data_IF_377366573095
#
_entry.id   IF_377366573095
#
_cell.length_a   1.000
_cell.length_b   1.000
_cell.length_c   1.000
_cell.angle_alpha   90.00
_cell.angle_beta   90.00
_cell.angle_gamma   90.00
#
_symmetry.space_group_name_H-M   'P 1'
#
loop_
_entity.id
_entity.type
_entity.pdbx_description
1 polymer ?
#
# COMPACT_ATOMS: atom_id res chain seq x y z
N UNK A 1 12.56 0.80 25.91
CA UNK A 1 12.46 1.27 24.87
C UNK A 1 11.65 1.99 24.91
N UNK A 2 12.52 2.88 23.93
CA UNK A 2 11.85 4.09 24.22
C UNK A 2 10.49 4.21 22.76
N UNK A 3 9.27 4.72 23.36
CA UNK A 3 8.15 4.41 22.63
C UNK A 3 8.07 5.79 21.42
N UNK A 4 8.91 6.91 21.43
CA UNK A 4 9.25 7.31 20.21
C UNK A 4 10.15 6.53 18.93
N UNK A 5 10.77 5.88 19.79
CA UNK A 5 11.98 5.26 18.65
C UNK A 5 10.88 4.28 17.58
N UNK A 6 9.92 3.09 18.51
CA UNK A 6 8.92 2.80 18.05
C UNK A 6 8.30 2.95 16.88
N UNK A 7 7.67 3.93 17.62
CA UNK A 7 6.53 4.87 16.57
C UNK A 7 7.71 4.97 15.06
N UNK A 8 8.83 5.32 15.47
CA UNK A 8 9.76 5.88 13.88
C UNK A 8 10.12 5.00 13.48
N UNK A 9 10.54 3.55 14.22
CA UNK A 9 10.47 2.01 13.28
C UNK A 9 8.94 1.35 12.78
N UNK A 10 8.12 2.10 12.64
CA UNK A 10 6.82 1.65 12.79
C UNK A 10 6.67 2.28 11.29
N UNK A 11 6.66 3.95 11.42
CA UNK A 11 6.59 4.51 10.02
C UNK A 11 7.42 3.76 9.42
N UNK A 12 8.94 3.84 9.29
CA UNK A 12 9.50 3.33 8.03
C UNK A 12 9.36 1.89 7.55
N UNK A 13 8.92 1.15 8.39
CA UNK A 13 8.43 -0.40 8.09
C UNK A 13 8.01 -0.15 7.53
N UNK A 14 6.28 0.57 8.16
CA UNK A 14 5.25 0.67 7.12
C UNK A 14 5.28 1.62 5.98
N UNK A 15 5.91 2.24 5.94
CA UNK A 15 6.53 2.82 4.07
C UNK A 15 7.16 1.88 3.61
N UNK A 16 8.03 1.39 3.70
CA UNK A 16 8.31 0.43 3.29
C UNK A 16 7.59 -0.68 2.16
N UNK A 17 6.79 -1.05 3.59
CA UNK A 17 5.69 -2.26 2.96
C UNK A 17 5.00 -1.62 2.31
N UNK A 18 3.96 -0.49 2.43
CA UNK A 18 3.54 0.03 1.86
C UNK A 18 4.08 0.34 0.23
N UNK A 19 4.97 0.71 -0.26
CA UNK A 19 5.75 0.69 -1.32
C UNK A 19 5.98 -0.55 -2.22
N UNK A 20 6.39 -1.34 -1.31
CA UNK A 20 6.56 -3.18 -1.52
C UNK A 20 5.29 -3.35 -2.16
N UNK A 21 3.85 -3.35 -1.41
CA UNK A 21 2.70 -3.75 -1.98
C UNK A 21 2.53 -3.36 -3.09
N UNK A 22 2.62 -1.44 -3.61
CA UNK A 22 2.37 -0.90 -4.11
C UNK A 22 3.17 -0.87 -5.77
N UNK A 23 4.32 -1.45 -5.37
CA UNK A 23 4.72 -1.97 -6.65
C UNK A 23 4.61 -3.49 -7.54
N UNK A 24 4.16 -4.01 -6.30
CA UNK A 24 3.55 -5.94 -6.15
C UNK A 24 2.22 -5.45 -7.64
N UNK A 25 1.45 -4.43 -6.95
CA UNK A 25 0.08 -4.12 -7.55
C UNK A 25 0.76 -3.35 -8.85
N UNK A 26 1.26 -2.74 -9.05
CA UNK A 26 1.62 -1.92 -10.19
C UNK A 26 2.16 -2.79 -11.22
N UNK A 27 2.68 -4.13 -10.90
CA UNK A 27 3.62 -5.02 -11.92
C UNK A 27 2.01 -6.00 -12.39
N UNK A 28 1.82 -6.45 -11.08
CA UNK A 28 0.37 -7.47 -11.59
C UNK A 28 -0.82 -6.56 -12.39
N UNK A 29 -0.80 -5.72 -12.40
CA UNK A 29 -1.51 -4.65 -13.22
C UNK A 29 -1.34 -4.43 -14.99
N UNK A 30 0.11 -4.28 -14.76
CA UNK A 30 0.81 -4.21 -16.21
C UNK A 30 0.76 -5.49 -17.06
N UNK A 31 1.13 -6.35 -15.92
CA UNK A 31 1.36 -7.56 -16.68
C UNK A 31 -0.40 -8.41 -16.71
N UNK A 32 -1.76 -7.89 -16.22
CA UNK A 32 -2.54 -8.18 -16.23
C UNK A 32 -2.90 -7.67 -17.80
N UNK A 33 -2.43 -6.26 -18.00
CA UNK A 33 -2.83 -5.15 -18.90
C UNK A 33 -2.37 -5.75 -20.12
N UNK A 34 -1.11 -5.96 -19.95
CA UNK A 34 0.05 -7.36 -21.36
C UNK A 34 -0.71 -8.32 -21.90
N UNK A 35 -1.37 -9.09 -20.58
CA UNK A 35 -1.77 -10.46 -20.93
C UNK A 35 -3.15 -10.18 -21.74
N UNK A 36 -4.05 -9.55 -21.24
CA UNK A 36 -5.20 -8.76 -21.76
C UNK A 36 -5.70 -7.88 -23.07
N UNK A 37 -4.93 -7.07 -22.99
CA UNK A 37 -4.73 -6.40 -24.57
C UNK A 37 -3.50 -6.64 -25.67
N UNK A 38 -3.94 -6.98 -26.70
CA UNK A 38 -2.85 -7.41 -28.20
C UNK A 38 -2.51 -6.01 -28.73
N UNK A 39 -1.75 -6.08 -29.27
CA UNK A 39 -0.58 -5.15 -29.99
C UNK A 39 -1.80 -4.67 -30.88
N UNK A 40 -3.04 -4.94 -31.34
CA UNK A 40 -3.76 -4.74 -31.96
C UNK A 40 -5.07 -3.26 -31.42
N UNK A 41 -4.47 -3.66 -29.98
CA UNK A 41 -5.25 -2.55 -28.96
C UNK A 41 -4.81 -0.76 -29.57
N UNK A 42 -6.04 0.13 -29.10
CA UNK A 42 -5.46 1.71 -29.44
C UNK A 42 -4.61 1.90 -28.40
N UNK A 43 -3.38 2.66 -28.91
CA UNK A 43 -2.11 3.16 -28.09
C UNK A 43 -2.84 3.91 -26.91
N UNK A 44 -3.98 4.77 -27.64
CA UNK A 44 -4.54 6.03 -26.50
C UNK A 44 -5.07 5.19 -25.07
N UNK A 45 -6.07 3.79 -25.48
CA UNK A 45 -6.94 3.37 -24.81
C UNK A 45 -5.17 1.99 -23.06
N UNK A 46 -4.44 1.78 -24.00
CA UNK A 46 -3.74 1.34 -23.12
C UNK A 46 -2.51 2.12 -22.49
N UNK A 47 -2.73 3.03 -22.91
CA UNK A 47 -1.99 4.60 -21.79
C UNK A 47 -3.14 5.02 -21.28
N UNK A 48 -4.29 5.04 -21.20
CA UNK A 48 -5.29 5.61 -20.28
C UNK A 48 -5.11 4.46 -19.03
N UNK A 49 -5.18 3.17 -19.45
CA UNK A 49 -5.53 1.76 -18.73
C UNK A 49 -3.88 1.77 -17.83
N UNK A 50 -2.71 2.58 -18.35
CA UNK A 50 -1.49 1.77 -17.97
C UNK A 50 -1.61 3.35 -16.59
N UNK A 51 -2.34 4.49 -16.80
CA UNK A 51 -2.14 5.37 -15.86
C UNK A 51 -3.57 5.36 -14.59
N UNK A 52 -4.20 4.64 -15.24
CA UNK A 52 -5.52 3.80 -14.23
C UNK A 52 -4.62 2.91 -13.53
N UNK A 53 -3.71 2.02 -14.05
CA UNK A 53 -3.24 0.87 -12.98
C UNK A 53 -1.95 1.76 -12.11
N UNK A 54 -1.38 2.88 -12.63
CA UNK A 54 -0.81 3.39 -11.37
C UNK A 54 -1.55 4.12 -10.41
N UNK A 55 -2.58 4.80 -10.52
CA UNK A 55 -3.26 5.37 -9.70
C UNK A 55 -4.16 4.21 -9.31
N UNK A 56 -4.56 2.95 -9.39
CA UNK A 56 -5.28 2.05 -8.48
C UNK A 56 -4.58 1.30 -7.81
N UNK A 57 -3.04 1.35 -8.09
CA UNK A 57 -1.80 0.69 -7.31
C UNK A 57 -1.17 1.49 -5.86
N UNK A 58 -1.35 2.57 -6.05
CA UNK A 58 -1.44 3.40 -5.83
C UNK A 58 -2.84 3.68 -3.94
N UNK A 59 -4.16 3.50 -4.47
CA UNK A 59 -5.05 3.68 -3.70
C UNK A 59 -4.88 2.38 -3.27
N UNK A 60 -5.12 1.39 -3.93
CA UNK A 60 -4.55 -0.46 -3.67
C UNK A 60 -3.78 -0.76 -2.50
N UNK A 61 -2.76 0.07 -2.61
CA UNK A 61 -1.48 -0.48 -1.70
C UNK A 61 -1.99 0.28 -0.19
N UNK A 62 -2.91 1.37 0.44
CA UNK A 62 -3.13 1.93 0.82
C UNK A 62 -4.07 0.83 1.74
N UNK A 63 -5.30 0.40 0.59
CA UNK A 63 -6.21 -0.21 1.23
C UNK A 63 -5.53 -1.57 1.93
N UNK A 64 -4.78 -2.44 1.27
CA UNK A 64 -4.10 -3.44 1.52
C UNK A 64 -3.67 -2.97 2.76
N UNK A 65 -2.53 -2.42 3.03
CA UNK A 65 -1.54 -1.86 3.90
C UNK A 65 -2.60 -1.73 5.05
N UNK A 66 -3.67 -0.97 5.08
CA UNK A 66 -4.69 -0.77 6.05
C UNK A 66 -4.98 -1.82 7.03
N UNK A 67 -5.32 -2.55 6.04
CA UNK A 67 -5.73 -4.20 5.77
C UNK A 67 -5.23 -5.37 6.88
N UNK A 68 -3.78 -4.88 6.58
CA UNK A 68 -2.92 -5.67 7.21
C UNK A 68 -2.82 -5.08 8.83
N UNK A 69 -2.21 -3.75 8.28
CA UNK A 69 -2.15 -2.95 10.01
C UNK A 69 -3.48 -3.92 11.02
N UNK A 70 -4.56 -3.83 10.41
CA UNK A 70 -5.86 -4.23 11.29
C UNK A 70 -5.34 -5.26 11.78
N UNK A 71 -5.27 -6.09 10.67
CA UNK A 71 -5.30 -7.49 11.22
C UNK A 71 -3.89 -8.21 12.40
N UNK A 72 -2.50 -7.31 12.23
CA UNK A 72 -1.39 -7.21 13.21
C UNK A 72 -2.28 -6.96 14.39
N UNK A 73 -2.79 -5.70 13.82
CA UNK A 73 -3.00 -5.09 15.84
C UNK A 73 -3.89 -5.61 16.43
N UNK A 74 -4.97 -6.29 15.79
CA UNK A 74 -5.63 -7.49 16.38
C UNK A 74 -5.29 -8.40 17.30
N UNK A 75 -4.20 -8.93 16.57
CA UNK A 75 -3.13 -10.37 17.16
C UNK A 75 -2.62 -9.96 18.19
N UNK A 76 -1.65 -8.64 17.81
CA UNK A 76 -0.48 -8.02 18.58
C UNK A 76 -0.62 -7.43 19.45
N UNK A 77 -1.47 -6.77 19.91
CA UNK A 77 -1.51 -5.08 20.59
C UNK A 77 -0.66 -4.02 20.38
N UNK A 78 -0.44 -3.78 18.82
CA UNK A 78 0.30 -2.92 18.43
C UNK A 78 0.80 -1.20 18.91
N UNK A 79 -0.36 -0.83 19.16
CA UNK A 79 -0.39 -0.16 20.13
C UNK A 79 -0.42 0.37 21.39
N UNK A 80 0.09 -1.25 22.26
CA UNK A 80 0.48 -1.01 23.42
C UNK A 80 2.23 -0.83 23.61
N UNK A 81 2.77 -1.16 22.30
CA UNK A 81 4.13 -0.62 21.78
C UNK A 81 4.65 0.43 21.15
N UNK A 82 3.89 1.38 20.31
CA UNK A 82 3.86 2.51 19.77
C UNK A 82 3.27 3.88 20.23
N UNK A 83 4.16 4.74 20.40
CA UNK A 83 3.46 6.35 20.73
C UNK A 83 2.53 6.73 20.39
N UNK A 84 1.16 7.11 20.85
CA UNK A 84 -0.22 7.57 20.09
C UNK A 84 0.67 8.37 18.71
N UNK A 85 0.00 8.06 17.76
CA UNK A 85 0.29 8.50 16.51
C UNK A 85 -0.62 9.95 16.37
N UNK A 86 -1.86 9.28 16.89
CA UNK A 86 -3.04 10.03 16.61
C UNK A 86 -3.40 10.25 18.29
N UNK A 87 -3.26 11.88 19.09
CA UNK A 87 -3.78 11.46 20.18
C UNK A 87 -5.38 11.83 20.03
N UNK A 88 -6.03 10.62 20.92
CA UNK A 88 -7.13 10.50 20.75
C UNK A 88 -7.40 11.88 21.66
N UNK A 89 -7.82 12.97 21.68
CA UNK A 89 -9.02 13.82 22.58
C UNK A 89 -10.03 13.32 23.04
N UNK A 90 -9.92 13.43 24.25
CA UNK A 90 -10.86 12.84 25.29
C UNK A 90 -10.15 13.29 26.90
#
# INVERSE_FOLDING_TARGET
>A
MNKKLNTFLFLIVGTIVNIGIMLILLILFLYLIGFAFTAETSSQLVSALTLGAVMLSVVGSYLIYSQIIKFINKKWDLEKYIAPLFKRKR
#
